data_IF_289622817227
#
_entry.id   IF_289622817227
#
_cell.length_a   1.000
_cell.length_b   1.000
_cell.length_c   1.000
_cell.angle_alpha   90.00
_cell.angle_beta   90.00
_cell.angle_gamma   90.00
#
_symmetry.space_group_name_H-M   'P 1'
#
loop_
_entity.id
_entity.type
_entity.pdbx_description
1 polymer ?
#
# COMPACT_ATOMS: atom_id res chain seq x y z
N UNK A 1 19.13 -18.62 -35.39
CA UNK A 1 19.85 -18.14 -34.25
C UNK A 1 18.81 -16.03 -34.32
N UNK A 2 17.96 -16.61 -33.33
CA UNK A 2 17.29 -15.58 -32.72
C UNK A 2 17.83 -14.74 -31.48
N UNK A 3 18.01 -13.43 -31.57
CA UNK A 3 18.39 -12.41 -31.32
C UNK A 3 17.54 -12.12 -29.95
N UNK A 4 17.55 -12.34 -28.58
CA UNK A 4 16.90 -11.95 -27.91
C UNK A 4 17.06 -10.25 -27.70
N UNK A 5 16.18 -9.57 -27.52
CA UNK A 5 16.39 -8.25 -27.47
C UNK A 5 15.81 -7.98 -25.63
N UNK A 6 16.90 -7.68 -25.43
CA UNK A 6 16.52 -7.29 -23.68
C UNK A 6 14.83 -5.88 -23.04
N UNK A 7 14.51 -6.28 -22.92
CA UNK A 7 13.37 -5.63 -21.77
C UNK A 7 13.67 -4.65 -21.27
N UNK A 8 14.30 -3.51 -21.24
CA UNK A 8 14.04 -2.29 -20.23
C UNK A 8 13.14 -2.38 -19.11
N UNK A 9 13.96 -2.61 -17.83
CA UNK A 9 13.30 -2.61 -16.62
C UNK A 9 13.34 -1.14 -16.37
N UNK A 10 12.24 -0.47 -16.22
CA UNK A 10 12.62 0.98 -15.87
C UNK A 10 12.24 0.84 -14.15
N UNK A 11 13.63 0.33 -13.78
CA UNK A 11 14.09 0.98 -12.52
C UNK A 11 13.59 2.65 -11.71
N UNK A 12 12.14 2.90 -10.74
CA UNK A 12 11.92 3.42 -10.30
C UNK A 12 12.64 3.64 -9.39
N UNK A 13 13.88 4.40 -9.37
CA UNK A 13 14.22 5.41 -8.09
C UNK A 13 13.59 5.52 -6.93
N UNK A 14 13.19 5.14 -5.66
CA UNK A 14 12.83 5.97 -5.07
C UNK A 14 13.64 7.12 -3.99
N UNK A 15 13.78 8.36 -4.71
CA UNK A 15 14.57 9.39 -3.96
C UNK A 15 13.57 9.71 -3.02
N UNK A 16 14.38 8.86 -1.31
CA UNK A 16 13.61 9.83 0.37
C UNK A 16 14.74 10.88 0.37
N UNK A 17 14.26 12.11 0.04
CA UNK A 17 14.81 13.26 0.35
C UNK A 17 14.57 13.73 2.06
N UNK A 18 15.42 13.72 2.57
CA UNK A 18 16.00 14.25 4.01
C UNK A 18 15.98 15.31 3.76
N UNK A 19 15.09 16.65 3.99
CA UNK A 19 15.89 17.70 4.23
C UNK A 19 15.71 18.48 5.29
N UNK A 20 16.88 18.69 5.88
CA UNK A 20 17.08 19.77 7.34
C UNK A 20 17.32 21.28 6.57
N UNK A 21 16.46 22.00 7.67
CA UNK A 21 16.35 22.97 7.37
C UNK A 21 17.17 24.23 7.32
N UNK A 22 16.59 25.28 6.52
CA UNK A 22 16.88 26.72 6.73
C UNK A 22 15.87 27.65 6.82
N UNK A 23 15.34 28.47 7.61
CA UNK A 23 14.60 29.27 8.22
C UNK A 23 15.05 30.54 6.97
N UNK A 24 13.96 31.06 6.05
CA UNK A 24 14.08 32.77 5.80
C UNK A 24 12.38 32.97 5.77
N UNK A 25 12.41 34.26 6.64
CA UNK A 25 10.60 34.57 6.86
C UNK A 25 10.42 35.30 5.64
N UNK A 26 9.81 35.05 4.71
CA UNK A 26 8.91 35.75 3.57
C UNK A 26 6.93 35.85 4.18
N UNK A 27 6.56 37.03 3.93
CA UNK A 27 5.42 37.26 4.33
C UNK A 27 4.18 36.15 3.04
N UNK A 28 3.55 35.74 3.83
CA UNK A 28 2.23 34.83 3.35
C UNK A 28 1.22 35.67 2.84
N UNK A 29 0.89 35.75 1.82
CA UNK A 29 -0.48 35.83 0.94
C UNK A 29 -1.07 34.41 1.60
N UNK A 30 -2.42 34.94 1.80
CA UNK A 30 -3.15 33.82 2.23
C UNK A 30 -3.91 33.29 1.16
N UNK A 31 -3.48 31.71 1.52
CA UNK A 31 -3.97 30.32 0.13
C UNK A 31 -3.92 29.53 1.16
N UNK A 32 -4.73 29.63 1.82
CA UNK A 32 -4.51 28.10 3.05
C UNK A 32 -5.93 27.40 2.68
N UNK A 33 -7.05 27.61 1.84
CA UNK A 33 -8.01 26.83 2.19
C UNK A 33 -8.58 25.87 1.48
N UNK A 34 -7.98 26.02 0.09
CA UNK A 34 -8.26 25.19 -0.86
C UNK A 34 -7.53 23.69 -0.80
N UNK A 35 -6.04 23.52 0.08
CA UNK A 35 -5.49 22.40 0.27
C UNK A 35 -5.88 21.00 0.98
N UNK A 36 -6.93 22.07 2.30
CA UNK A 36 -7.03 20.91 3.45
C UNK A 36 -8.65 20.36 2.50
N UNK A 37 -9.31 20.50 2.21
CA UNK A 37 -10.47 19.90 1.36
C UNK A 37 -10.09 18.69 0.39
N UNK A 38 -8.97 19.14 0.06
CA UNK A 38 -8.24 18.16 -1.25
C UNK A 38 -7.76 16.63 -0.55
N UNK A 39 -6.97 17.31 0.83
CA UNK A 39 -5.86 16.34 1.50
C UNK A 39 -6.97 15.33 2.17
N UNK A 40 -8.15 16.07 2.76
CA UNK A 40 -9.10 15.11 3.55
C UNK A 40 -9.60 13.90 2.77
N UNK A 41 -10.15 14.20 1.42
CA UNK A 41 -10.83 13.55 0.47
C UNK A 41 -9.69 12.23 -0.19
N UNK A 42 -8.24 13.01 -0.08
CA UNK A 42 -7.28 11.90 -0.40
C UNK A 42 -7.44 10.88 0.66
N UNK A 43 -7.24 11.32 2.03
CA UNK A 43 -6.95 10.22 3.08
C UNK A 43 -8.30 9.68 3.45
N UNK A 44 -9.18 10.16 3.08
CA UNK A 44 -10.73 9.10 3.14
C UNK A 44 -10.23 8.31 2.23
N UNK A 45 -10.37 8.17 0.84
CA UNK A 45 -10.36 7.72 -0.11
C UNK A 45 -9.02 6.57 -0.20
N UNK A 46 -7.90 6.96 0.33
CA UNK A 46 -6.58 5.83 0.90
C UNK A 46 -7.12 5.07 1.64
N UNK A 47 -7.77 5.50 2.82
CA UNK A 47 -8.11 4.45 3.83
C UNK A 47 -9.13 3.62 3.44
N UNK A 48 -10.25 4.23 2.68
CA UNK A 48 -11.55 3.28 2.19
C UNK A 48 -11.07 2.01 1.19
N UNK A 49 -9.80 2.65 0.64
CA UNK A 49 -9.30 1.11 -0.63
C UNK A 49 -8.24 -0.14 0.18
N UNK A 50 -7.88 0.24 1.42
CA UNK A 50 -6.88 -0.45 2.42
C UNK A 50 -8.07 -1.18 3.14
N UNK A 51 -9.29 -0.35 3.41
CA UNK A 51 -10.30 -1.29 4.51
C UNK A 51 -11.08 -1.96 3.74
N UNK A 52 -11.13 -1.91 2.29
CA UNK A 52 -12.40 -2.71 1.62
C UNK A 52 -10.98 -4.03 1.08
N UNK A 53 -10.05 -3.75 0.54
CA UNK A 53 -8.96 -4.80 0.80
C UNK A 53 -9.02 -5.88 1.83
N UNK A 54 -8.83 -5.65 2.56
CA UNK A 54 -9.02 -6.30 3.82
C UNK A 54 -10.47 -6.82 4.10
N UNK A 55 -11.36 -5.93 3.74
CA UNK A 55 -12.46 -6.60 4.04
C UNK A 55 -12.76 -7.91 3.30
N UNK A 56 -12.02 -8.33 1.84
CA UNK A 56 -12.45 -8.87 1.03
C UNK A 56 -11.14 -9.93 1.28
N UNK A 57 -10.43 -9.66 2.34
CA UNK A 57 -9.53 -10.51 2.54
C UNK A 57 -10.67 -11.52 3.68
N UNK A 58 -10.85 -10.75 4.90
CA UNK A 58 -11.65 -11.50 5.74
C UNK A 58 -12.75 -12.36 5.57
N UNK A 59 -13.63 -11.68 4.03
CA UNK A 59 -14.46 -12.55 3.92
C UNK A 59 -14.30 -13.65 2.74
N UNK A 60 -12.69 -13.54 2.83
CA UNK A 60 -12.36 -14.60 1.58
C UNK A 60 -12.59 -14.83 0.47
N UNK A 61 -12.90 -13.36 0.07
CA UNK A 61 -13.57 -12.93 -1.62
C UNK A 61 -12.35 -12.67 -2.51
N UNK A 62 -11.53 -14.34 -3.08
CA UNK A 62 -10.24 -14.06 -3.40
C UNK A 62 -11.20 -13.64 -5.02
N UNK A 63 -12.41 -13.92 -5.60
CA UNK A 63 -12.34 -13.36 -6.94
C UNK A 63 -12.43 -11.76 -7.09
N UNK A 64 -13.33 -11.30 -5.70
CA UNK A 64 -12.96 -9.52 -5.70
C UNK A 64 -11.24 -9.03 -5.82
N UNK A 65 -10.55 -10.11 -4.76
CA UNK A 65 -9.57 -9.32 -4.68
C UNK A 65 -8.41 -9.71 -5.87
N UNK A 66 -8.41 -10.72 -6.75
CA UNK A 66 -7.87 -10.66 -7.89
C UNK A 66 -8.32 -9.56 -9.09
N UNK A 67 -9.37 -9.25 -8.83
CA UNK A 67 -9.96 -7.86 -9.93
C UNK A 67 -9.03 -6.80 -9.75
N UNK A 68 -9.15 -6.59 -8.05
CA UNK A 68 -8.87 -5.68 -7.29
C UNK A 68 -6.89 -5.19 -6.98
N UNK A 69 -6.54 -6.20 -7.87
CA UNK A 69 -5.28 -6.13 -7.89
C UNK A 69 -4.90 -6.38 -9.37
N UNK A 70 -3.87 -5.70 -9.54
CA UNK A 70 -3.07 -5.63 -11.01
C UNK A 70 -2.57 -6.61 -11.49
N UNK A 71 -2.32 -6.44 -12.86
CA UNK A 71 -1.95 -8.20 -13.29
C UNK A 71 0.06 -8.36 -12.95
N UNK A 72 0.64 -6.99 -12.55
CA UNK A 72 1.72 -6.95 -12.30
C UNK A 72 1.88 -6.84 -11.07
N UNK A 73 0.92 -6.86 -9.80
CA UNK A 73 1.06 -6.84 -8.58
C UNK A 73 2.51 -7.51 -7.94
N UNK A 74 3.02 -6.96 -6.70
CA UNK A 74 3.95 -7.22 -6.03
C UNK A 74 3.95 -7.03 -4.87
N UNK A 75 3.77 -7.69 -3.87
CA UNK A 75 3.79 -8.13 -2.41
C UNK A 75 5.44 -8.39 -1.93
N UNK A 76 5.52 -7.00 -1.12
CA UNK A 76 6.89 -7.50 -0.47
C UNK A 76 7.11 -7.32 1.28
N UNK A 77 7.65 -8.27 1.58
CA UNK A 77 7.44 -8.96 3.05
C UNK A 77 9.28 -9.48 3.25
N UNK A 78 9.30 -9.47 4.43
CA UNK A 78 9.64 -9.92 5.35
C UNK A 78 10.87 -11.62 4.64
N UNK A 79 9.66 -12.24 4.15
CA UNK A 79 9.71 -13.31 3.54
C UNK A 79 9.93 -13.39 2.18
N UNK A 80 10.20 -12.41 1.81
CA UNK A 80 10.60 -12.01 0.31
C UNK A 80 9.72 -11.34 -0.40
N UNK A 81 9.80 -11.32 -2.04
CA UNK A 81 9.14 -10.53 -2.67
C UNK A 81 8.00 -11.74 -3.66
N UNK A 82 6.68 -11.55 -3.77
CA UNK A 82 5.61 -12.44 -4.66
C UNK A 82 4.95 -12.06 -5.17
N UNK A 83 4.78 -12.54 -6.61
CA UNK A 83 3.74 -11.71 -7.63
C UNK A 83 2.62 -11.88 -7.46
N UNK A 84 1.06 -11.42 -8.40
CA UNK A 84 -0.20 -12.10 -7.67
C UNK A 84 0.30 -13.23 -7.93
N UNK A 85 0.31 -13.67 -8.67
CA UNK A 85 -0.55 -15.40 -8.85
C UNK A 85 -0.18 -16.23 -7.61
N UNK A 86 1.35 -15.98 -6.99
CA UNK A 86 2.21 -16.40 -5.54
C UNK A 86 1.04 -15.68 -4.76
N UNK A 87 0.65 -14.72 -4.44
CA UNK A 87 -0.06 -14.01 -3.57
C UNK A 87 -1.40 -14.63 -3.34
N UNK A 88 -1.93 -14.85 -4.57
CA UNK A 88 -3.24 -15.71 -4.29
C UNK A 88 -3.14 -16.85 -4.46
N UNK A 89 -2.41 -17.77 -4.76
CA UNK A 89 -2.30 -19.16 -4.40
C UNK A 89 -1.79 -19.38 -2.62
N UNK A 90 -1.48 -18.38 -1.69
CA UNK A 90 -1.21 -18.36 -0.19
C UNK A 90 -2.58 -18.23 0.01
N UNK A 91 -3.32 -16.94 -0.34
CA UNK A 91 -5.00 -16.26 -0.26
C UNK A 91 -5.54 -17.38 -0.62
N UNK A 92 -5.71 -18.33 -0.90
CA UNK A 92 -6.24 -19.84 -1.43
C UNK A 92 -5.82 -20.77 -0.37
N UNK A 93 -5.12 -20.85 0.47
CA UNK A 93 -4.62 -21.72 1.49
C UNK A 93 -4.96 -21.11 2.79
N UNK A 94 -5.47 -19.90 3.12
CA UNK A 94 -5.34 -19.34 4.51
C UNK A 94 -6.66 -18.74 4.33
N UNK A 95 -7.34 -18.48 5.84
CA UNK A 95 -8.21 -17.85 6.54
C UNK A 95 -7.46 -16.05 7.28
N UNK A 96 -8.10 -15.44 7.23
CA UNK A 96 -8.03 -13.91 7.85
C UNK A 96 -9.22 -13.76 8.82
N UNK A 97 -9.24 -12.78 9.85
CA UNK A 97 -9.68 -12.21 10.69
C UNK A 97 -8.85 -11.18 11.26
N UNK A 98 -10.38 -10.54 12.00
CA UNK A 98 -9.86 -9.42 13.18
C UNK A 98 -8.60 -8.59 12.60
N UNK A 99 -8.47 -7.76 11.31
CA UNK A 99 -7.76 -6.82 11.23
C UNK A 99 -7.81 -5.47 12.12
N UNK A 100 -6.38 -5.25 12.18
CA UNK A 100 -6.43 -4.00 12.95
C UNK A 100 -5.89 -3.05 12.28
N UNK A 101 -6.44 -1.73 12.01
CA UNK A 101 -5.98 -0.85 10.84
C UNK A 101 -6.20 0.17 11.20
N UNK A 102 -4.91 1.32 11.71
CA UNK A 102 -4.38 2.23 12.64
C UNK A 102 -3.55 3.36 11.86
N UNK A 103 -3.14 4.60 12.10
CA UNK A 103 -2.11 5.37 12.01
C UNK A 103 -2.15 5.61 10.23
N UNK A 104 -3.42 5.75 9.53
CA UNK A 104 -3.36 6.24 7.92
C UNK A 104 -2.42 7.33 7.64
N UNK A 105 -1.47 7.12 6.81
CA UNK A 105 -1.37 8.64 6.04
C UNK A 105 -1.26 8.24 4.63
N UNK A 106 -1.57 9.57 3.53
CA UNK A 106 -1.86 9.46 1.99
C UNK A 106 -1.57 10.46 1.49
N UNK A 107 -0.57 9.70 0.40
CA UNK A 107 -0.45 10.71 -0.69
C UNK A 107 -1.05 10.28 -2.36
N UNK A 108 -0.88 11.05 -2.93
CA UNK A 108 -1.27 10.70 -4.54
C UNK A 108 -0.54 11.69 -5.42
N UNK A 109 -0.54 11.45 -6.65
CA UNK A 109 0.41 12.04 -7.85
C UNK A 109 -0.38 11.27 -8.96
N UNK A 110 -0.90 11.97 -9.55
CA UNK A 110 -1.44 12.04 -10.69
C UNK A 110 -2.47 11.25 -10.80
N UNK A 111 -2.46 9.83 -10.67
CA UNK A 111 -3.33 8.41 -11.11
C UNK A 111 -2.86 7.77 -10.10
N UNK A 112 -2.06 8.05 -9.59
CA UNK A 112 -1.82 6.95 -8.19
C UNK A 112 -1.90 7.27 -6.36
N UNK A 113 -2.39 6.48 -6.02
CA UNK A 113 -2.08 6.95 -4.13
C UNK A 113 -1.02 5.91 -3.57
N UNK A 114 -0.63 6.29 -2.49
CA UNK A 114 0.51 6.24 -2.11
C UNK A 114 -0.53 5.92 0.00
N UNK A 115 -0.76 4.94 0.79
CA UNK A 115 -0.75 4.70 1.42
C UNK A 115 -0.20 3.86 3.09
N UNK A 116 0.49 4.95 3.47
CA UNK A 116 1.32 4.08 4.80
C UNK A 116 0.57 4.13 5.90
N UNK A 117 0.16 2.86 6.80
CA UNK A 117 -0.64 2.74 7.68
C UNK A 117 -0.19 1.46 8.90
N UNK A 118 -0.63 1.54 10.01
CA UNK A 118 -0.19 0.37 10.75
C UNK A 118 -1.17 -0.42 11.11
N UNK A 119 -0.59 -2.07 10.67
CA UNK A 119 -1.81 -2.99 10.12
C UNK A 119 -1.32 -4.41 11.18
N UNK A 120 -2.55 -5.06 11.48
CA UNK A 120 -2.46 -6.56 11.55
C UNK A 120 -3.79 -7.36 11.64
N UNK A 121 -3.15 -8.47 11.12
CA UNK A 121 -4.53 -9.62 11.04
C UNK A 121 -4.06 -10.84 11.98
N UNK A 122 -5.30 -11.93 12.16
CA UNK A 122 -4.50 -13.25 12.30
C UNK A 122 -5.03 -14.07 11.19
N UNK A 123 -4.22 -14.77 11.11
CA UNK A 123 -4.28 -15.84 9.91
C UNK A 123 -4.17 -17.41 10.04
N UNK A 124 -5.34 -17.94 9.58
CA UNK A 124 -5.67 -19.33 9.64
C UNK A 124 -5.29 -20.40 9.00
N UNK A 125 -4.98 -21.47 9.01
CA UNK A 125 -3.95 -22.34 10.54
C UNK A 125 -2.65 -21.38 9.95
N UNK A 126 -2.08 -21.25 11.02
CA UNK A 126 -2.18 -21.81 12.75
C UNK A 126 -2.78 -21.05 13.02
N UNK A 127 -3.97 -19.91 13.45
CA UNK A 127 -3.86 -18.98 14.24
C UNK A 127 -3.32 -17.98 14.56
N UNK A 128 -2.74 -17.20 13.60
CA UNK A 128 -1.72 -16.69 14.33
C UNK A 128 -1.72 -15.19 13.91
N UNK A 129 -1.12 -14.38 15.12
CA UNK A 129 -1.88 -12.86 14.76
C UNK A 129 -0.54 -12.49 14.18
N UNK A 130 -0.54 -11.48 13.33
CA UNK A 130 0.69 -10.74 13.00
C UNK A 130 1.24 -9.89 14.28
N UNK A 131 2.84 -9.25 13.64
CA UNK A 131 2.95 -8.11 14.30
C UNK A 131 1.81 -6.89 14.15
N UNK A 132 1.79 -6.04 14.34
CA UNK A 132 1.12 -4.86 14.16
C UNK A 132 2.28 -3.59 13.59
N UNK A 133 2.56 -4.16 12.01
CA UNK A 133 3.81 -3.49 11.45
C UNK A 133 3.32 -2.21 10.47
N UNK A 134 3.97 -1.64 10.40
CA UNK A 134 4.12 -0.58 9.26
C UNK A 134 4.16 -1.24 7.71
N UNK A 135 2.92 -0.81 7.11
CA UNK A 135 2.73 -1.42 5.76
C UNK A 135 2.77 -0.33 4.70
N UNK A 136 2.65 -0.50 3.99
CA UNK A 136 2.65 0.16 2.38
C UNK A 136 2.05 -0.54 1.38
N UNK A 137 0.49 0.39 1.15
CA UNK A 137 -0.05 -0.16 -0.01
C UNK A 137 -0.18 1.19 -1.31
N UNK A 138 0.49 0.86 -2.55
CA UNK A 138 0.63 1.53 -3.49
C UNK A 138 -0.80 1.03 -4.81
N UNK A 139 -1.78 1.94 -4.65
CA UNK A 139 -2.51 1.77 -5.73
C UNK A 139 -2.44 3.01 -7.19
N UNK A 140 -3.25 2.08 -8.42
CA UNK A 140 -3.34 2.90 -9.50
C UNK A 140 -4.19 3.25 -10.25
N UNK A 141 -4.91 4.19 -10.83
CA UNK A 141 -6.59 4.33 -11.44
C UNK A 141 -6.11 3.86 -12.82
N UNK A 142 -6.74 2.94 -13.23
CA UNK A 142 -6.95 2.57 -14.74
C UNK A 142 -8.24 1.70 -14.73
N UNK A 143 -8.51 2.52 -15.79
CA UNK A 143 -9.79 2.44 -16.77
C UNK A 143 -11.05 2.65 -15.72
N UNK A 144 -10.85 4.16 -14.86
CA UNK A 144 -11.60 4.24 -13.81
C UNK A 144 -12.10 3.81 -12.34
N UNK A 145 -10.92 2.58 -12.00
CA UNK A 145 -10.53 1.43 -11.13
C UNK A 145 -9.17 1.90 -10.80
N UNK A 146 -9.75 1.93 -9.34
CA UNK A 146 -8.03 1.52 -8.51
C UNK A 146 -7.61 -0.25 -8.41
N UNK A 147 -6.66 0.22 -8.93
CA UNK A 147 -5.74 -1.36 -8.40
C UNK A 147 -4.75 -0.94 -7.80
N UNK A 148 -4.92 -2.11 -7.15
CA UNK A 148 -3.46 -2.39 -5.99
C UNK A 148 -2.66 -2.61 -6.54
N UNK A 149 -1.27 -2.36 -6.77
CA UNK A 149 0.00 -2.34 -7.65
C UNK A 149 1.29 -3.09 -6.40
N UNK A 150 1.07 -2.50 -5.40
CA UNK A 150 2.45 -2.77 -4.19
C UNK A 150 1.62 -2.72 -3.13
N UNK A 151 1.91 -3.92 -2.45
CA UNK A 151 1.62 -3.92 -0.95
C UNK A 151 3.36 -4.14 0.02
N UNK A 152 3.49 -3.45 0.46
CA UNK A 152 4.52 -4.02 1.37
C UNK A 152 4.35 -4.20 3.31
N UNK A 153 4.80 -4.99 3.49
CA UNK A 153 5.22 -4.96 4.88
C UNK A 153 6.59 -4.51 5.41
N UNK A 154 6.53 -3.49 6.12
CA UNK A 154 7.99 -3.44 6.46
C UNK A 154 8.78 -4.05 7.89
N UNK A 155 7.83 -4.57 8.30
CA UNK A 155 8.21 -5.59 10.09
C UNK A 155 8.08 -4.75 10.60
N UNK A 156 8.37 -2.98 10.63
CA UNK A 156 8.75 -2.46 11.69
C UNK A 156 7.65 -2.27 12.38
N UNK A 157 7.64 -2.51 13.90
CA UNK A 157 6.61 -2.75 15.05
C UNK A 157 6.84 -0.98 15.65
N UNK A 158 5.71 -0.01 15.55
CA UNK A 158 5.74 1.42 16.09
C UNK A 158 6.24 1.40 17.80
N UNK A 159 6.84 1.75 18.17
CA UNK A 159 7.54 2.25 19.75
C UNK A 159 8.50 0.78 20.00
N UNK A 160 9.14 0.36 18.65
CA UNK A 160 10.23 -1.13 19.72
C UNK A 160 11.24 0.12 19.40
N UNK A 161 12.02 0.06 19.91
CA UNK A 161 13.53 0.81 20.60
C UNK A 161 14.14 -0.50 20.04
N UNK A 162 15.26 0.75 18.99
CA UNK A 162 16.68 -0.12 17.64
C UNK A 162 17.19 -0.62 18.90
#
# INVERSE_FOLDING_TARGET
MKIFSPKRVAVVALAVVIGAGASSALSNPPAAHAGTNNQQSIDKLGKKLVTDYYKDLVKNDNAALEKDLDKNFLSVTLSGIKNKSEVMAILDSYTFSDPVLKDFSTTSSGNEITVVYTGSLVTTPPGTVSDLTKRVNIFVKQGGKWKGIIFVDLGIVPGAKA
#
